data_IF_831470138191
#
_entry.id   IF_831470138191
#
_cell.length_a   1.000
_cell.length_b   1.000
_cell.length_c   1.000
_cell.angle_alpha   90.00
_cell.angle_beta   90.00
_cell.angle_gamma   90.00
#
_symmetry.space_group_name_H-M   'P 1'
#
loop_
_entity.id
_entity.type
_entity.pdbx_description
1 polymer ?
#
# COMPACT_ATOMS: atom_id res chain seq x y z
N UNK A 1 4.93 12.61 -12.86
CA UNK A 1 5.01 11.83 -11.42
C UNK A 1 4.56 10.19 -11.41
N UNK A 2 3.83 9.91 -12.70
CA UNK A 2 3.76 8.49 -12.75
C UNK A 2 5.46 7.53 -13.03
N UNK A 3 6.25 8.16 -13.17
CA UNK A 3 7.81 7.60 -13.28
C UNK A 3 8.42 7.07 -12.31
N UNK A 4 8.27 7.26 -10.91
CA UNK A 4 8.59 7.37 -9.63
C UNK A 4 8.14 5.87 -9.01
N UNK A 5 7.10 5.55 -8.80
CA UNK A 5 5.94 4.27 -9.04
C UNK A 5 6.55 3.44 -10.21
N UNK A 6 6.47 3.40 -10.88
CA UNK A 6 6.48 2.62 -12.09
C UNK A 6 7.90 1.70 -12.32
N UNK A 7 9.16 2.49 -11.48
CA UNK A 7 10.43 2.16 -11.64
C UNK A 7 10.35 1.19 -10.25
N UNK A 8 9.80 0.98 -9.62
CA UNK A 8 10.01 0.35 -8.28
C UNK A 8 8.72 -0.72 -8.22
N UNK A 9 7.18 -0.28 -8.49
CA UNK A 9 6.29 -1.30 -8.57
C UNK A 9 6.49 -3.01 -9.50
N UNK A 10 6.97 -2.65 -10.32
CA UNK A 10 7.35 -4.41 -11.32
C UNK A 10 8.45 -4.78 -10.58
N UNK A 11 9.61 -4.61 -9.84
CA UNK A 11 10.37 -5.22 -8.70
C UNK A 11 9.76 -5.80 -7.67
N UNK A 12 8.75 -5.28 -7.01
CA UNK A 12 8.28 -5.55 -6.35
C UNK A 12 6.84 -6.80 -6.45
N UNK A 13 6.44 -6.46 -7.50
CA UNK A 13 4.88 -7.50 -7.74
C UNK A 13 6.48 -8.91 -8.24
N UNK A 14 7.72 -8.74 -9.02
CA UNK A 14 7.99 -9.90 -9.00
C UNK A 14 9.22 -10.59 -7.75
N UNK A 15 8.98 -9.79 -6.81
CA UNK A 15 9.49 -10.14 -5.47
C UNK A 15 8.41 -11.17 -4.62
N UNK A 16 7.46 -10.69 -4.68
CA UNK A 16 5.82 -10.98 -4.29
C UNK A 16 5.69 -12.33 -4.47
N UNK A 17 5.96 -12.40 -6.45
CA UNK A 17 5.81 -13.90 -6.73
C UNK A 17 7.10 -14.54 -6.56
N UNK A 18 7.96 -14.51 -6.65
CA UNK A 18 9.43 -15.04 -6.62
C UNK A 18 9.09 -15.35 -4.56
N UNK A 19 8.63 -15.05 -3.78
CA UNK A 19 7.96 -15.59 -2.42
C UNK A 19 6.79 -16.32 -2.35
N UNK A 20 6.17 -15.94 -3.03
CA UNK A 20 4.58 -17.10 -3.62
C UNK A 20 3.81 -16.32 -2.45
N UNK A 21 4.02 -15.07 -2.54
CA UNK A 21 2.93 -14.32 -1.52
C UNK A 21 2.14 -13.80 -2.67
N UNK A 22 0.31 -13.48 -2.26
CA UNK A 22 -0.47 -13.69 -3.15
C UNK A 22 -1.13 -12.36 -2.51
N UNK A 23 -1.33 -11.75 -1.71
CA UNK A 23 -1.63 -10.43 -1.12
C UNK A 23 -1.01 -9.08 -0.79
N UNK A 24 -1.48 -8.06 -0.94
CA UNK A 24 -0.63 -6.88 -0.81
C UNK A 24 -1.86 -5.93 0.05
N UNK A 25 -1.63 -5.42 1.11
CA UNK A 25 -1.64 -3.73 1.61
C UNK A 25 -1.05 -2.98 0.86
N UNK A 26 -1.84 -1.46 -0.01
CA UNK A 26 -1.43 -0.29 -0.70
C UNK A 26 -2.10 0.88 0.48
N UNK A 27 -1.11 1.53 1.07
CA UNK A 27 -1.31 2.67 1.97
C UNK A 27 -1.17 3.71 1.04
N UNK A 28 -2.24 4.43 1.13
CA UNK A 28 -2.06 6.11 0.56
C UNK A 28 -2.53 5.58 -1.37
N UNK A 29 -3.49 4.72 -1.52
CA UNK A 29 -3.45 4.19 -2.83
C UNK A 29 -3.88 5.29 -3.79
N UNK A 30 -4.47 6.79 -3.64
CA UNK A 30 -4.72 7.17 -4.20
C UNK A 30 -6.24 6.52 -5.15
N UNK A 31 -5.94 7.41 -6.41
CA UNK A 31 -7.13 6.59 -7.60
C UNK A 31 -6.49 5.05 -7.56
N UNK A 32 -5.90 4.50 -7.19
CA UNK A 32 -5.79 2.87 -7.21
C UNK A 32 -5.07 2.54 -8.75
N UNK A 33 -3.94 3.56 -9.31
CA UNK A 33 -3.55 2.90 -10.76
C UNK A 33 -2.76 1.64 -10.52
N UNK A 34 -1.77 1.41 -8.87
CA UNK A 34 -1.22 0.17 -8.78
C UNK A 34 -2.09 -0.80 -8.44
N UNK A 35 -2.71 -0.56 -7.74
CA UNK A 35 -3.78 -1.84 -7.32
C UNK A 35 -4.71 -2.28 -8.36
N UNK A 36 -4.58 -1.78 -9.56
CA UNK A 36 -4.79 -2.46 -11.32
C UNK A 36 -3.97 -3.25 -11.51
N UNK A 37 -2.92 -2.82 -11.19
CA UNK A 37 -1.12 -3.44 -11.85
C UNK A 37 -1.40 -4.84 -10.80
N UNK A 38 -1.43 -4.70 -9.35
CA UNK A 38 -1.21 -5.61 -8.66
C UNK A 38 -2.28 -7.02 -9.24
N UNK A 39 -3.40 -6.90 -9.39
CA UNK A 39 -4.84 -7.50 -9.77
C UNK A 39 -4.60 -8.15 -10.58
N UNK A 40 -4.37 -7.60 -11.83
CA UNK A 40 -3.92 -8.12 -13.08
C UNK A 40 -2.31 -8.71 -13.16
N UNK A 41 -1.66 -8.64 -12.33
CA UNK A 41 -0.45 -9.53 -11.69
C UNK A 41 -1.22 -11.02 -10.94
N UNK A 42 -2.47 -10.84 -10.65
CA UNK A 42 -2.80 -11.94 -9.56
C UNK A 42 -2.76 -11.94 -8.24
N UNK A 43 -2.38 -10.86 -8.27
CA UNK A 43 -2.15 -10.59 -6.35
C UNK A 43 -3.46 -9.70 -6.19
N UNK A 44 -4.00 -10.43 -4.74
CA UNK A 44 -5.05 -10.09 -4.00
C UNK A 44 -5.13 -8.35 -3.30
N UNK A 45 -5.58 -7.68 -2.99
CA UNK A 45 -5.21 -6.41 -3.26
C UNK A 45 -6.20 -6.01 -2.32
N UNK A 46 -5.66 -5.15 -1.27
CA UNK A 46 -6.21 -4.21 -0.58
C UNK A 46 -5.73 -2.80 -0.05
N UNK A 47 -6.41 -1.22 -0.73
CA UNK A 47 -6.35 -0.57 -0.11
C UNK A 47 -6.99 0.30 0.55
N UNK A 48 -6.10 1.24 1.40
CA UNK A 48 -6.48 2.47 1.96
C UNK A 48 -5.94 3.92 1.33
N UNK A 49 -7.04 4.87 1.28
CA UNK A 49 -6.75 6.69 1.39
C UNK A 49 -7.28 6.82 1.98
N UNK A 50 -6.48 8.25 2.62
CA UNK A 50 -7.61 9.21 3.76
C UNK A 50 -8.44 9.64 2.88
N UNK A 51 -8.20 9.57 1.35
CA UNK A 51 -9.37 11.75 0.95
C UNK A 51 -10.24 10.45 0.33
N UNK A 52 -11.70 10.26 0.64
CA UNK A 52 -12.67 9.65 0.28
C UNK A 52 -13.04 9.89 -1.07
N UNK A 53 -12.74 10.82 -1.89
CA UNK A 53 -12.64 11.04 -3.25
C UNK A 53 -12.12 9.95 -3.94
N UNK A 54 -10.66 9.67 -3.44
CA UNK A 54 -10.20 8.91 -3.86
C UNK A 54 -10.38 7.15 -4.00
N UNK A 55 -11.10 7.38 -2.58
CA UNK A 55 -11.30 5.54 -2.69
C UNK A 55 -12.57 5.58 -3.10
N UNK A 56 -13.53 6.24 -3.40
CA UNK A 56 -15.07 6.44 -4.39
C UNK A 56 -14.45 6.17 -5.65
N UNK A 57 -13.57 6.65 -6.08
CA UNK A 57 -12.82 6.42 -7.26
C UNK A 57 -12.43 5.04 -7.93
N UNK A 58 -11.36 4.83 -6.41
CA UNK A 58 -10.88 3.09 -6.65
C UNK A 58 -12.08 2.08 -6.41
N UNK A 59 -12.93 2.44 -5.98
CA UNK A 59 -14.40 1.72 -5.63
C UNK A 59 -15.03 1.24 -7.01
N UNK A 60 -14.91 2.97 -7.70
CA UNK A 60 -15.60 2.55 -9.18
C UNK A 60 -15.12 1.76 -9.75
N UNK A 61 -13.43 1.68 -9.70
CA UNK A 61 -12.71 0.83 -10.27
C UNK A 61 -12.74 -0.88 -10.23
N UNK A 62 -13.69 -1.25 -9.40
CA UNK A 62 -13.50 -2.61 -8.37
C UNK A 62 -12.35 -2.58 -7.61
N UNK A 63 -11.88 -2.14 -7.08
CA UNK A 63 -10.97 -2.34 -6.32
C UNK A 63 -11.12 -2.55 -4.58
N UNK A 64 -10.96 -3.39 -4.16
CA UNK A 64 -10.86 -3.26 -2.32
C UNK A 64 -10.47 -2.36 -1.94
N UNK A 65 -10.56 -1.06 -1.63
CA UNK A 65 -9.94 0.17 -0.96
C UNK A 65 -11.66 0.53 0.09
N UNK A 66 -11.10 1.43 0.88
CA UNK A 66 -11.61 1.96 2.46
C UNK A 66 -10.82 3.57 2.51
N UNK A 67 -11.64 3.79 3.63
CA UNK A 67 -10.93 5.40 4.06
C UNK A 67 -10.05 4.83 5.09
N UNK A 68 -8.83 5.47 5.10
CA UNK A 68 -8.50 5.72 6.52
C UNK A 68 -6.79 6.62 6.53
N UNK A 69 -6.75 6.66 7.45
CA UNK A 69 -5.34 7.63 7.95
C UNK A 69 -4.35 6.78 7.86
N UNK A 70 -3.20 7.01 7.13
CA UNK A 70 -2.08 5.81 7.45
C UNK A 70 -1.26 5.66 8.80
N UNK A 71 -1.50 6.48 9.63
CA UNK A 71 -1.40 6.39 11.16
C UNK A 71 -2.07 5.78 12.03
N UNK A 72 -3.39 5.09 11.50
CA UNK A 72 -4.02 4.32 12.27
C UNK A 72 -5.18 3.66 11.02
N UNK A 73 -4.52 2.55 10.71
CA UNK A 73 -5.11 1.56 10.04
C UNK A 73 -6.04 0.48 10.45
N UNK A 74 -7.40 0.29 9.70
CA UNK A 74 -8.25 -0.56 10.70
C UNK A 74 -8.30 -1.95 10.01
N UNK A 75 -6.79 -2.26 10.56
CA UNK A 75 -6.62 -3.94 10.54
C UNK A 75 -6.12 -4.14 11.72
N UNK A 76 -5.86 -5.72 12.03
CA UNK A 76 -4.98 -6.15 13.07
C UNK A 76 -3.88 -6.30 12.75
N UNK A 77 -3.01 -6.60 14.04
CA UNK A 77 -1.62 -7.05 13.86
C UNK A 77 -1.19 -7.86 12.58
N UNK A 78 -0.22 -7.97 12.03
CA UNK A 78 0.54 -9.63 11.69
C UNK A 78 -0.25 -9.83 10.48
N UNK A 79 -1.66 -9.44 9.87
CA UNK A 79 -2.64 -9.29 8.85
C UNK A 79 -1.74 -9.55 7.57
N UNK A 80 -0.68 -9.02 7.08
CA UNK A 80 -0.48 -8.37 5.47
C UNK A 80 0.65 -9.43 5.40
N UNK A 81 0.90 -9.78 4.55
CA UNK A 81 1.78 -10.96 3.88
C UNK A 81 3.00 -9.61 3.41
N UNK A 82 2.60 -8.45 2.39
CA UNK A 82 3.40 -7.62 2.01
C UNK A 82 2.47 -5.88 2.13
N UNK A 83 3.34 -5.07 1.65
CA UNK A 83 2.79 -3.71 2.22
C UNK A 83 3.66 -2.99 1.18
N UNK A 84 2.98 -2.23 0.23
CA UNK A 84 3.29 -1.26 -0.61
C UNK A 84 2.90 0.26 -0.16
N UNK A 85 3.74 1.03 0.09
CA UNK A 85 3.23 2.57 0.40
C UNK A 85 4.05 3.80 -0.16
N UNK A 86 3.15 4.17 -0.95
CA UNK A 86 4.04 5.17 -1.94
C UNK A 86 3.85 6.63 -1.25
N UNK A 87 4.39 7.46 -1.08
CA UNK A 87 4.26 8.91 -0.70
C UNK A 87 3.52 8.74 0.43
N UNK A 88 3.31 7.71 1.43
CA UNK A 88 2.71 8.04 2.73
C UNK A 88 3.88 8.38 3.84
N UNK A 89 5.15 8.79 3.36
CA UNK A 89 5.51 10.06 4.32
C UNK A 89 5.71 10.98 3.65
N UNK A 90 5.55 11.53 2.57
CA UNK A 90 5.51 12.54 2.15
C UNK A 90 4.85 13.84 2.81
N UNK A 91 5.76 14.60 3.08
CA UNK A 91 5.75 16.28 3.79
C UNK A 91 5.07 15.87 5.25
N UNK A 92 5.88 14.87 5.89
CA UNK A 92 5.35 14.25 7.49
C UNK A 92 6.76 15.10 8.07
N UNK A 93 6.26 15.53 9.17
CA UNK A 93 7.32 15.60 10.44
C UNK A 93 8.13 14.09 10.80
N UNK A 94 9.42 14.40 11.15
CA UNK A 94 10.44 12.77 11.52
C UNK A 94 8.92 12.07 12.52
N UNK A 95 8.34 12.78 13.69
CA UNK A 95 7.34 12.02 14.62
C UNK A 95 6.13 11.51 14.03
N UNK A 96 5.68 12.26 12.94
CA UNK A 96 4.69 11.42 12.22
C UNK A 96 4.77 10.73 11.40
N UNK A 97 6.41 10.33 10.74
CA UNK A 97 6.55 9.49 9.59
C UNK A 97 7.09 8.29 10.85
N UNK A 98 7.44 8.65 12.02
CA UNK A 98 7.35 7.53 13.12
C UNK A 98 6.31 6.81 13.34
N UNK A 99 5.48 7.82 13.42
CA UNK A 99 3.90 7.08 13.48
C UNK A 99 3.66 6.31 12.61
N UNK A 100 3.49 6.49 11.23
CA UNK A 100 3.21 5.59 10.06
C UNK A 100 3.95 4.45 9.84
N UNK A 101 5.36 4.51 10.04
CA UNK A 101 6.20 3.46 10.20
C UNK A 101 5.77 2.41 10.98
N UNK A 102 5.62 2.80 12.27
CA UNK A 102 5.26 1.75 13.45
C UNK A 102 3.29 1.26 12.30
N UNK A 103 3.07 1.58 12.15
CA UNK A 103 1.55 1.49 11.67
C UNK A 103 2.04 0.45 11.04
N UNK A 104 2.73 0.64 10.07
CA UNK A 104 3.04 -0.18 8.40
C UNK A 104 3.32 -1.58 9.05
N UNK A 105 4.30 -1.37 9.97
CA UNK A 105 4.84 -2.38 10.54
C UNK A 105 4.31 -3.57 11.67
N UNK A 106 3.11 -2.52 12.37
CA UNK A 106 1.97 -3.60 13.11
C UNK A 106 1.43 -4.36 12.02
N UNK A 107 1.15 -3.81 11.11
CA UNK A 107 -0.12 -4.83 10.13
C UNK A 107 0.53 -5.66 9.50
N UNK A 108 1.43 -5.56 9.43
CA UNK A 108 2.80 -6.21 8.61
C UNK A 108 3.23 -8.10 9.45
N UNK A 109 2.87 -8.99 8.87
CA UNK A 109 3.07 -9.86 9.33
C UNK A 109 4.67 -10.09 9.33
N UNK A 110 5.29 -10.58 10.16
CA UNK A 110 6.56 -11.07 10.42
C UNK A 110 7.81 -11.29 9.58
N UNK A 111 8.65 -10.55 8.99
CA UNK A 111 9.48 -10.79 7.60
C UNK A 111 8.50 -10.40 6.80
N UNK A 112 7.46 -9.60 6.16
CA UNK A 112 6.84 -9.27 5.30
C UNK A 112 7.59 -8.27 4.93
N UNK A 113 7.62 -8.42 3.61
CA UNK A 113 8.13 -7.04 2.85
C UNK A 113 7.24 -6.01 2.49
N UNK A 114 8.37 -4.68 2.91
CA UNK A 114 7.54 -3.78 3.05
C UNK A 114 8.19 -2.56 2.25
N UNK A 115 7.31 -2.11 1.24
CA UNK A 115 8.09 -1.21 0.10
C UNK A 115 7.46 0.09 0.66
N UNK A 116 8.06 1.11 0.79
CA UNK A 116 8.49 2.49 0.73
C UNK A 116 8.54 3.32 -0.19
N UNK A 117 7.68 3.90 -1.06
CA UNK A 117 8.02 4.69 -2.19
C UNK A 117 8.20 6.20 -1.98
N UNK A 118 9.25 7.08 -2.18
CA UNK A 118 9.33 8.28 -1.77
C UNK A 118 10.00 9.00 -3.10
N UNK A 119 9.68 10.26 -3.18
CA UNK A 119 9.68 11.58 -4.82
C UNK A 119 11.40 11.35 -4.57
#
# INVERSE_FOLDING_TARGET
MTLLTETSLEPFIALLKAQGLRSVLEVCCGPGDDGIRFVRAGIHYTGVDPFDGNVRYAVSRRLSVSVAEPASLPFADHVFPAIWAVQALAGLTADEADGVVRELERVAAPGAPIAVVLP
#
